data_IF_846623216695
#
_entry.id   IF_846623216695
#
_cell.length_a   1.000
_cell.length_b   1.000
_cell.length_c   1.000
_cell.angle_alpha   90.00
_cell.angle_beta   90.00
_cell.angle_gamma   90.00
#
_symmetry.space_group_name_H-M   'P 1'
#
loop_
_entity.id
_entity.type
_entity.pdbx_description
1 polymer ?
#
# COMPACT_ATOMS: atom_id res chain seq x y z
N UNK A 1 -22.62 -20.06 1.47
CA UNK A 1 -22.80 -20.07 -0.22
C UNK A 1 -21.77 -18.08 -0.68
N UNK A 2 -22.28 -17.76 -0.27
CA UNK A 2 -21.49 -16.04 -0.74
C UNK A 2 -20.08 -16.75 -1.14
N UNK A 3 -19.35 -16.81 0.01
CA UNK A 3 -18.22 -17.27 0.10
C UNK A 3 -17.55 -18.44 -1.62
N UNK A 4 -18.48 -18.88 -1.84
CA UNK A 4 -18.25 -19.86 -3.01
C UNK A 4 -18.31 -19.38 -4.59
N UNK A 5 -19.40 -18.81 -4.19
CA UNK A 5 -20.19 -17.71 -5.62
C UNK A 5 -18.64 -16.62 -5.87
N UNK A 6 -18.00 -15.89 -5.17
CA UNK A 6 -16.99 -15.18 -4.80
C UNK A 6 -15.70 -15.90 -5.65
N UNK A 7 -15.30 -17.13 -5.17
CA UNK A 7 -14.03 -18.03 -5.92
C UNK A 7 -15.02 -18.28 -7.10
N UNK A 8 -15.53 -18.82 -7.27
CA UNK A 8 -16.47 -18.81 -9.12
C UNK A 8 -16.06 -17.56 -9.69
N UNK A 9 -16.50 -16.56 -9.34
CA UNK A 9 -16.15 -15.33 -9.99
C UNK A 9 -14.62 -15.00 -10.38
N UNK A 10 -13.76 -15.67 -8.94
CA UNK A 10 -12.52 -14.96 -9.38
C UNK A 10 -11.87 -15.95 -10.45
N UNK A 11 -12.40 -17.46 -10.73
CA UNK A 11 -11.98 -18.15 -11.75
C UNK A 11 -12.78 -17.45 -13.30
N UNK A 12 -13.48 -16.64 -13.17
CA UNK A 12 -13.81 -15.74 -14.66
C UNK A 12 -12.99 -14.99 -14.35
N UNK A 13 -11.81 -15.16 -14.99
CA UNK A 13 -10.90 -14.03 -15.81
C UNK A 13 -12.02 -13.38 -16.83
N UNK A 14 -10.83 -12.19 -16.81
CA UNK A 14 -11.19 -11.36 -17.91
C UNK A 14 -11.46 -11.64 -19.72
N UNK A 15 -10.44 -13.19 -19.81
CA UNK A 15 -10.03 -13.62 -21.05
C UNK A 15 -11.80 -14.38 -21.25
N UNK A 16 -12.28 -14.63 -20.66
CA UNK A 16 -13.65 -15.26 -20.67
C UNK A 16 -15.28 -14.89 -21.13
N UNK A 17 -14.83 -13.12 -20.46
CA UNK A 17 -15.77 -12.06 -21.45
C UNK A 17 -15.91 -11.74 -22.81
N UNK A 18 -13.97 -11.71 -23.17
CA UNK A 18 -14.25 -11.99 -24.26
C UNK A 18 -15.03 -13.00 -25.39
N UNK A 19 -15.07 -14.27 -24.57
CA UNK A 19 -15.45 -15.60 -25.07
C UNK A 19 -16.68 -15.32 -25.29
N UNK A 20 -17.58 -14.59 -23.70
CA UNK A 20 -19.00 -14.74 -24.11
C UNK A 20 -19.35 -13.10 -24.86
N UNK A 21 -18.76 -12.11 -24.93
CA UNK A 21 -18.89 -11.41 -26.09
C UNK A 21 -19.75 -12.05 -27.71
N UNK A 22 -18.05 -12.71 -27.80
CA UNK A 22 -18.51 -13.79 -28.93
C UNK A 22 -19.63 -14.39 -29.23
N UNK A 23 -20.36 -15.31 -28.57
CA UNK A 23 -21.25 -15.95 -27.94
C UNK A 23 -22.77 -15.36 -27.88
N UNK A 24 -22.35 -13.94 -27.80
CA UNK A 24 -23.59 -12.83 -27.54
C UNK A 24 -23.71 -12.16 -28.89
N UNK A 25 -22.92 -11.79 -29.88
CA UNK A 25 -22.84 -11.72 -31.23
C UNK A 25 -23.25 -13.04 -31.73
N UNK A 26 -23.24 -14.03 -31.80
CA UNK A 26 -23.93 -15.36 -32.31
C UNK A 26 -25.15 -15.39 -32.38
N UNK A 27 -25.86 -14.85 -30.85
CA UNK A 27 -27.20 -15.46 -30.05
C UNK A 27 -27.81 -14.26 -31.24
N UNK A 28 -27.39 -13.09 -31.19
CA UNK A 28 -28.32 -11.68 -32.26
C UNK A 28 -28.47 -12.32 -33.31
N UNK A 29 -27.88 -12.99 -33.96
CA UNK A 29 -28.26 -13.61 -35.26
C UNK A 29 -29.61 -14.08 -35.17
N UNK A 30 -30.01 -14.63 -33.90
CA UNK A 30 -31.22 -15.95 -34.08
C UNK A 30 -32.46 -15.23 -33.11
N UNK A 31 -31.85 -13.95 -32.29
CA UNK A 31 -32.70 -13.43 -31.21
C UNK A 31 -32.20 -12.43 -30.77
N UNK A 32 -32.68 -11.22 -31.20
CA UNK A 32 -32.21 -10.35 -30.65
C UNK A 32 -32.52 -9.47 -29.54
N UNK A 33 -33.46 -9.64 -29.12
CA UNK A 33 -34.21 -9.21 -27.87
C UNK A 33 -33.73 -10.32 -26.77
N UNK A 34 -33.45 -11.59 -27.04
CA UNK A 34 -32.72 -12.51 -26.27
C UNK A 34 -31.02 -11.88 -25.75
N UNK A 35 -30.65 -11.64 -26.90
CA UNK A 35 -29.09 -11.15 -26.83
C UNK A 35 -28.99 -9.83 -26.14
N UNK A 36 -29.70 -8.64 -26.54
CA UNK A 36 -30.08 -7.53 -25.64
C UNK A 36 -30.26 -7.92 -24.19
N UNK A 37 -30.64 -8.55 -23.56
CA UNK A 37 -31.34 -9.07 -21.74
C UNK A 37 -29.65 -9.98 -21.26
N UNK A 38 -29.13 -10.68 -22.44
CA UNK A 38 -28.00 -11.60 -22.21
C UNK A 38 -26.94 -10.47 -22.06
N UNK A 39 -27.00 -9.18 -22.96
CA UNK A 39 -25.59 -7.92 -22.78
C UNK A 39 -25.58 -7.55 -21.29
N UNK A 40 -26.91 -7.24 -20.75
CA UNK A 40 -27.47 -6.36 -19.95
C UNK A 40 -26.96 -6.48 -18.60
N UNK A 41 -27.38 -8.40 -18.29
CA UNK A 41 -26.76 -9.15 -17.45
C UNK A 41 -25.64 -9.65 -17.33
N UNK A 42 -24.92 -9.80 -18.34
CA UNK A 42 -23.31 -9.95 -19.20
C UNK A 42 -22.28 -8.66 -18.26
N UNK A 43 -23.14 -7.35 -18.82
CA UNK A 43 -22.49 -5.99 -18.01
C UNK A 43 -22.34 -5.87 -16.76
N UNK A 44 -23.93 -5.95 -16.02
CA UNK A 44 -23.59 -6.11 -14.42
C UNK A 44 -22.33 -7.30 -13.66
N UNK A 45 -22.52 -8.24 -14.78
CA UNK A 45 -22.02 -9.04 -13.95
C UNK A 45 -20.20 -9.10 -13.73
N UNK A 46 -20.02 -7.97 -15.22
CA UNK A 46 -18.73 -7.41 -15.30
C UNK A 46 -18.40 -6.43 -14.59
N UNK A 47 -19.11 -5.77 -14.43
CA UNK A 47 -19.12 -4.49 -13.17
C UNK A 47 -19.04 -5.44 -11.88
N UNK A 48 -19.90 -5.97 -11.78
CA UNK A 48 -19.62 -7.06 -10.36
C UNK A 48 -18.77 -7.32 -10.21
N UNK A 49 -17.58 -7.68 -11.15
CA UNK A 49 -16.50 -8.78 -11.45
C UNK A 49 -15.55 -7.61 -10.44
N UNK A 50 -15.55 -6.63 -10.35
CA UNK A 50 -14.38 -5.33 -10.08
C UNK A 50 -14.94 -5.34 -8.38
N UNK A 51 -15.89 -5.27 -7.88
CA UNK A 51 -16.11 -5.15 -6.99
C UNK A 51 -15.56 -5.41 -5.69
N UNK A 52 -15.04 -6.61 -5.70
CA UNK A 52 -13.92 -7.30 -4.50
C UNK A 52 -12.71 -6.88 -4.65
N UNK A 53 -12.38 -6.56 -5.71
CA UNK A 53 -10.48 -5.88 -5.91
C UNK A 53 -10.92 -4.59 -5.48
N UNK A 54 -12.14 -3.69 -5.42
CA UNK A 54 -12.06 -2.37 -4.75
C UNK A 54 -12.59 -2.24 -2.99
N UNK A 55 -13.34 -3.45 -2.59
CA UNK A 55 -13.04 -3.91 -1.30
C UNK A 55 -12.01 -3.80 -0.57
N UNK A 56 -11.05 -4.71 -1.54
CA UNK A 56 -10.09 -5.10 -0.82
C UNK A 56 -8.72 -4.16 -0.85
N UNK A 57 -8.86 -3.40 -2.16
CA UNK A 57 -7.81 -2.00 -2.03
C UNK A 57 -8.57 -1.30 -0.48
N UNK A 58 -9.44 -0.81 -0.24
CA UNK A 58 -10.03 0.32 0.80
C UNK A 58 -9.87 -0.66 2.32
N UNK A 59 -10.25 -1.95 2.57
CA UNK A 59 -9.43 -3.27 3.51
C UNK A 59 -8.57 -2.68 3.87
N UNK A 60 -7.59 -2.58 2.72
CA UNK A 60 -6.21 -2.94 2.90
C UNK A 60 -5.14 -1.55 3.54
N UNK A 61 -5.65 -0.29 2.83
CA UNK A 61 -5.32 0.74 3.23
C UNK A 61 -5.62 1.47 4.52
N UNK A 62 -7.27 0.85 5.11
CA UNK A 62 -7.37 0.56 6.48
C UNK A 62 -6.71 0.40 7.34
N UNK A 63 -6.20 -0.79 7.14
CA UNK A 63 -5.27 -2.02 8.26
C UNK A 63 -4.04 -1.21 8.22
N UNK A 64 -3.38 -0.88 6.78
CA UNK A 64 -1.83 -0.67 7.23
C UNK A 64 -1.84 1.17 8.00
N UNK A 65 -2.81 1.36 7.89
CA UNK A 65 -2.88 3.04 9.17
C UNK A 65 -2.79 2.27 10.41
N UNK A 66 -3.76 1.21 10.65
CA UNK A 66 -3.72 0.67 12.26
C UNK A 66 -2.66 0.90 12.94
N UNK A 67 -1.66 -0.01 12.16
CA UNK A 67 -0.06 -0.41 12.73
C UNK A 67 1.25 0.58 12.77
N UNK A 68 1.84 0.64 13.75
CA UNK A 68 3.09 1.87 13.47
C UNK A 68 3.86 1.32 11.91
N UNK A 69 4.21 0.31 12.35
CA UNK A 69 5.08 -0.50 11.05
C UNK A 69 4.73 -1.52 10.88
N UNK A 70 4.59 -2.16 9.68
CA UNK A 70 4.26 -3.28 9.22
C UNK A 70 4.97 -3.77 8.16
N UNK A 71 4.74 -5.33 7.75
CA UNK A 71 5.95 -5.58 6.57
C UNK A 71 4.96 -6.58 5.93
N UNK A 72 5.07 -6.59 4.45
CA UNK A 72 4.20 -6.92 3.49
C UNK A 72 3.56 -8.59 3.41
N UNK A 73 4.76 -9.15 4.52
CA UNK A 73 4.54 -10.71 4.82
C UNK A 73 3.48 -10.60 5.75
N UNK A 74 3.86 -9.59 6.49
CA UNK A 74 2.89 -9.92 7.75
C UNK A 74 1.26 -9.41 7.24
N UNK A 75 1.12 -8.30 6.29
CA UNK A 75 0.00 -8.07 5.66
C UNK A 75 -0.88 -9.22 4.43
N UNK A 76 0.33 -9.96 4.04
CA UNK A 76 0.02 -11.13 3.26
C UNK A 76 -1.05 -12.28 3.84
N UNK A 77 -0.31 -12.41 4.99
CA UNK A 77 -0.35 -13.67 6.11
C UNK A 77 -1.76 -12.75 6.41
N UNK A 78 -2.59 -11.73 6.72
CA UNK A 78 -3.41 -11.26 7.53
C UNK A 78 -4.89 -11.63 6.26
N UNK A 79 -4.41 -10.97 5.13
CA UNK A 79 -5.22 -10.93 4.30
C UNK A 79 -5.63 -12.52 3.75
N UNK A 80 -4.88 -13.39 4.02
CA UNK A 80 -5.11 -14.61 2.94
C UNK A 80 -4.85 -14.64 1.92
N UNK A 81 -3.83 -13.53 0.87
CA UNK A 81 -3.31 -13.23 -0.27
C UNK A 81 -2.20 -13.40 -0.82
N UNK A 82 -1.34 -14.17 -2.07
CA UNK A 82 -0.64 -13.98 -2.14
C UNK A 82 0.10 -13.19 -2.16
N UNK A 83 1.80 -13.59 -1.60
CA UNK A 83 2.78 -11.89 -1.54
C UNK A 83 2.24 -11.23 -2.48
N UNK A 84 3.21 -11.75 -3.85
CA UNK A 84 2.69 -11.22 -5.21
C UNK A 84 1.99 -9.98 -4.91
N UNK A 85 0.76 -10.35 -5.13
CA UNK A 85 -0.88 -9.83 -5.00
C UNK A 85 -0.61 -8.50 -3.86
N UNK A 86 0.51 -8.61 -2.73
CA UNK A 86 -0.11 -7.75 -1.47
C UNK A 86 0.75 -6.44 -2.08
N UNK A 87 2.09 -7.21 -2.76
CA UNK A 87 3.45 -6.37 -2.95
C UNK A 87 3.19 -5.34 -4.25
N UNK A 88 2.14 -5.98 -5.22
CA UNK A 88 1.87 -5.06 -6.49
C UNK A 88 1.06 -3.71 -6.12
N UNK A 89 -0.15 -4.30 -4.83
CA UNK A 89 -0.86 -3.23 -4.27
C UNK A 89 -0.01 -2.07 -3.35
N UNK A 90 0.93 -2.68 -2.77
CA UNK A 90 1.64 -1.84 -2.18
C UNK A 90 2.68 -1.15 -2.87
N UNK A 91 3.51 -1.34 -4.21
CA UNK A 91 3.88 -0.39 -5.00
C UNK A 91 2.96 0.20 -5.37
N UNK A 92 1.66 0.49 -6.11
CA UNK A 92 0.94 0.75 -6.31
C UNK A 92 0.58 2.19 -5.59
N UNK A 93 0.66 1.52 -4.14
CA UNK A 93 0.29 3.00 -2.48
C UNK A 93 1.49 3.69 -2.86
N UNK A 94 2.47 2.68 -2.74
CA UNK A 94 4.08 3.69 -2.90
C UNK A 94 4.12 4.53 -3.96
N UNK A 95 4.08 4.75 -5.30
CA UNK A 95 3.73 5.46 -6.02
C UNK A 95 3.26 6.86 -5.73
N UNK A 96 2.26 6.68 -4.75
CA UNK A 96 1.26 7.95 -4.78
C UNK A 96 1.39 8.63 -3.17
N UNK A 97 2.46 8.47 -3.26
CA UNK A 97 2.09 9.09 -1.33
C UNK A 97 2.45 10.11 -1.18
N UNK A 98 2.61 11.30 -2.21
CA UNK A 98 3.07 12.98 -2.17
C UNK A 98 2.04 13.56 -0.84
N UNK A 99 0.51 12.79 -1.40
CA UNK A 99 -0.59 13.56 -0.42
C UNK A 99 -1.24 13.26 1.38
N UNK A 100 -0.13 11.98 1.77
CA UNK A 100 -0.49 10.67 2.51
C UNK A 100 0.72 11.39 3.39
N UNK A 101 -0.19 10.95 4.52
CA UNK A 101 0.57 11.20 5.77
C UNK A 101 1.33 10.13 6.60
N UNK A 102 1.13 9.24 5.81
CA UNK A 102 1.75 7.53 5.97
C UNK A 102 3.26 7.37 4.89
N UNK A 103 3.86 6.24 4.93
CA UNK A 103 5.05 6.43 4.26
C UNK A 103 5.51 4.73 3.93
N UNK A 104 5.40 4.40 2.93
CA UNK A 104 5.83 3.23 2.50
C UNK A 104 7.57 2.84 1.28
N UNK A 105 8.54 2.04 2.52
CA UNK A 105 9.56 2.11 1.99
C UNK A 105 9.57 0.58 1.27
N UNK A 106 10.69 0.35 0.35
CA UNK A 106 11.31 -0.99 -0.06
C UNK A 106 12.40 -1.10 0.61
N UNK A 107 12.74 -2.10 1.21
CA UNK A 107 13.99 -2.45 1.28
C UNK A 107 14.17 -4.02 1.92
N UNK A 108 15.57 -4.49 1.18
CA UNK A 108 15.33 -6.32 1.52
C UNK A 108 14.64 -6.76 0.53
N UNK A 109 13.94 -6.50 -0.05
CA UNK A 109 13.11 -7.21 -1.27
C UNK A 109 11.41 -7.19 -0.50
N UNK A 110 11.32 -5.96 0.35
CA UNK A 110 10.02 -6.41 1.13
C UNK A 110 9.92 -5.13 1.18
N UNK A 111 8.35 -4.79 1.39
CA UNK A 111 7.97 -3.47 1.80
C UNK A 111 7.48 -3.14 3.03
N UNK A 112 7.96 -1.89 3.68
CA UNK A 112 7.68 -1.48 4.81
C UNK A 112 6.53 -0.44 4.55
N UNK A 113 5.47 -0.12 5.69
CA UNK A 113 4.06 0.75 5.62
C UNK A 113 5.07 0.97 7.35
N UNK A 114 4.71 2.37 7.03
CA UNK A 114 4.85 3.79 8.91
C UNK A 114 3.58 4.20 8.50
N UNK A 115 3.18 3.85 9.46
CA UNK A 115 1.94 5.24 9.80
C UNK A 115 2.31 6.39 10.01
N UNK A 116 0.95 7.48 10.23
CA UNK A 116 1.53 9.12 10.77
C UNK A 116 2.03 9.37 12.01
N UNK A 117 1.89 8.37 12.64
CA UNK A 117 3.04 8.62 14.06
C UNK A 117 3.80 8.31 14.16
N UNK A 118 3.88 7.41 13.33
CA UNK A 118 5.95 7.22 13.13
C UNK A 118 6.27 8.49 12.10
N UNK A 119 5.93 8.58 11.59
CA UNK A 119 6.61 9.90 10.21
C UNK A 119 6.43 11.36 10.96
N UNK A 120 5.45 11.33 11.75
CA UNK A 120 5.60 12.88 13.01
C UNK A 120 6.66 12.70 13.93
N UNK A 121 6.74 11.64 14.73
CA UNK A 121 7.89 11.57 15.32
C UNK A 121 9.02 11.77 14.53
N UNK A 122 9.47 10.76 13.58
CA UNK A 122 10.47 10.86 12.75
C UNK A 122 11.28 12.46 12.68
N UNK A 123 9.84 13.14 11.66
CA UNK A 123 10.27 14.66 11.52
C UNK A 123 10.69 15.37 12.37
N UNK A 124 10.13 14.84 13.73
CA UNK A 124 10.36 15.89 15.11
C UNK A 124 12.09 15.59 15.44
N UNK A 125 12.36 14.17 15.31
CA UNK A 125 13.77 14.08 15.76
C UNK A 125 14.51 14.56 14.44
N UNK A 126 14.12 14.37 12.95
CA UNK A 126 14.80 14.73 12.43
C UNK A 126 15.52 16.27 11.88
N UNK A 127 14.69 17.37 12.74
CA UNK A 127 14.56 18.96 13.16
C UNK A 127 15.18 19.01 14.06
N UNK A 128 15.09 18.13 14.93
CA UNK A 128 16.32 18.36 16.54
C UNK A 128 17.39 18.61 15.83
N UNK A 129 17.62 17.86 14.82
CA UNK A 129 19.19 17.74 14.42
C UNK A 129 19.93 16.15 15.02
N UNK A 130 18.66 15.39 14.99
CA UNK A 130 19.30 13.98 15.69
C UNK A 130 19.78 12.97 14.06
N UNK A 131 21.02 12.42 14.28
CA UNK A 131 21.36 11.22 13.39
C UNK A 131 20.59 10.05 13.32
N UNK A 132 21.27 9.25 12.41
CA UNK A 132 20.70 8.07 11.95
C UNK A 132 20.46 7.28 13.50
N UNK A 133 21.29 7.28 13.82
CA UNK A 133 21.95 6.10 15.15
C UNK A 133 20.60 6.43 16.20
N UNK A 134 20.63 7.77 16.42
CA UNK A 134 19.75 8.97 17.55
C UNK A 134 18.08 8.53 17.40
N UNK A 135 18.40 8.68 15.82
CA UNK A 135 16.46 8.09 15.95
C UNK A 135 16.12 6.75 15.79
N UNK A 136 17.36 5.94 15.15
CA UNK A 136 16.55 4.88 15.37
C UNK A 136 16.65 4.02 16.90
N UNK A 137 17.38 4.70 17.93
CA UNK A 137 17.18 4.41 19.45
C UNK A 137 15.85 5.35 19.65
N UNK A 138 15.43 6.46 19.42
CA UNK A 138 14.10 6.67 19.84
C UNK A 138 13.14 6.00 19.19
N UNK A 139 12.82 6.08 17.86
CA UNK A 139 11.79 5.04 16.67
C UNK A 139 11.75 3.43 17.26
N UNK A 140 12.70 2.87 18.01
CA UNK A 140 12.64 1.15 18.72
C UNK A 140 11.59 0.81 18.50
N UNK A 141 10.72 1.43 19.72
CA UNK A 141 9.62 0.83 20.41
C UNK A 141 8.87 1.27 19.46
N UNK A 142 8.90 2.00 18.36
CA UNK A 142 7.72 2.08 17.06
C UNK A 142 7.67 1.54 16.07
N UNK A 143 8.51 -0.04 16.29
CA UNK A 143 8.82 -0.84 15.05
C UNK A 143 9.81 -0.66 14.18
N UNK A 144 10.31 0.05 14.23
CA UNK A 144 11.68 0.47 13.47
C UNK A 144 12.49 -0.52 13.82
N UNK A 145 13.44 -0.95 13.29
CA UNK A 145 14.22 -2.15 13.85
C UNK A 145 15.75 -1.54 13.02
N UNK A 146 16.27 -0.90 12.16
CA UNK A 146 17.86 -0.93 11.71
C UNK A 146 17.65 0.23 11.41
N UNK A 147 19.10 0.50 11.01
CA UNK A 147 19.52 2.11 10.53
C UNK A 147 19.28 2.30 8.56
N UNK A 148 19.05 1.18 8.65
CA UNK A 148 18.96 1.13 6.65
C UNK A 148 17.20 1.67 6.56
N UNK A 149 16.50 1.14 7.62
CA UNK A 149 15.01 1.60 7.16
C UNK A 149 14.74 3.27 8.01
N UNK A 150 16.06 3.70 8.74
CA UNK A 150 15.77 4.97 8.77
C UNK A 150 16.21 5.72 7.77
N UNK A 151 17.37 5.05 7.02
CA UNK A 151 17.67 5.84 5.50
C UNK A 151 17.02 5.91 4.84
N UNK A 152 16.10 4.77 4.45
CA UNK A 152 15.12 4.40 3.71
C UNK A 152 13.87 5.28 3.78
N UNK A 153 13.22 6.06 4.87
CA UNK A 153 12.28 6.48 5.60
C UNK A 153 12.64 8.02 4.55
N UNK A 154 14.10 8.79 5.21
CA UNK A 154 14.42 9.86 5.09
C UNK A 154 14.87 10.05 3.27
N UNK A 155 15.01 8.82 2.53
CA UNK A 155 14.96 9.37 1.22
C UNK A 155 13.66 9.00 0.24
N UNK A 156 12.66 8.32 1.03
CA UNK A 156 11.45 8.47 0.54
C UNK A 156 10.67 9.56 1.10
N UNK A 157 10.89 10.17 2.31
CA UNK A 157 10.46 11.93 2.58
C UNK A 157 11.21 13.50 1.60
N UNK A 158 12.58 13.00 1.14
CA UNK A 158 13.01 13.97 0.85
C UNK A 158 12.65 14.02 -0.89
N UNK A 159 12.33 12.41 -1.35
CA UNK A 159 11.70 12.28 -3.02
C UNK A 159 10.44 12.73 -3.09
N UNK A 160 9.43 12.79 -1.69
CA UNK A 160 8.44 13.59 -1.81
C UNK A 160 8.32 14.55 -1.78
N UNK A 161 9.30 15.63 -1.01
CA UNK A 161 9.71 17.03 -1.01
C UNK A 161 8.56 16.75 0.76
N UNK A 162 8.61 16.02 1.60
CA UNK A 162 7.98 15.89 2.79
C UNK A 162 8.82 16.59 4.06
N UNK A 163 10.29 16.24 3.45
CA UNK A 163 10.80 16.64 4.70
C UNK A 163 11.69 18.00 4.09
N UNK A 164 11.72 18.94 5.00
CA UNK A 164 12.09 20.33 4.62
C UNK A 164 13.49 20.35 5.27
N UNK A 165 14.43 21.08 4.95
CA UNK A 165 15.63 21.39 5.45
C UNK A 165 15.81 21.59 7.09
N UNK A 166 16.86 20.86 7.49
CA UNK A 166 16.97 20.32 8.81
C UNK A 166 16.91 21.75 9.46
N UNK A 167 16.13 22.34 10.32
CA UNK A 167 16.07 23.16 11.59
C UNK A 167 17.89 23.43 12.34
N UNK A 168 18.22 22.04 12.80
CA UNK A 168 20.07 21.74 13.25
C UNK A 168 20.62 20.88 12.62
N UNK A 169 21.65 20.93 11.98
CA UNK A 169 22.63 20.29 11.74
C UNK A 169 22.91 19.18 13.19
N UNK A 170 23.31 18.20 12.63
CA UNK A 170 23.48 17.06 13.00
C UNK A 170 25.02 17.41 13.93
N UNK A 171 25.59 18.30 13.51
CA UNK A 171 27.24 18.86 13.64
C UNK A 171 26.66 19.65 14.89
N UNK A 172 25.79 20.51 14.85
CA UNK A 172 25.31 21.51 15.48
C UNK A 172 24.61 20.79 16.99
N UNK A 173 23.99 19.65 17.10
CA UNK A 173 23.00 19.17 18.29
C UNK A 173 24.47 18.49 18.60
N UNK A 174 25.55 17.78 17.91
CA UNK A 174 26.16 17.06 18.96
C UNK A 174 27.32 17.85 19.66
N UNK A 175 27.76 18.93 18.94
CA UNK A 175 28.35 19.74 19.85
C UNK A 175 27.63 20.29 20.75
N UNK A 176 26.50 20.96 20.87
CA UNK A 176 25.72 21.26 22.07
C UNK A 176 25.91 19.93 23.50
N UNK A 177 25.38 18.85 22.86
CA UNK A 177 25.55 17.81 23.67
C UNK A 177 26.43 17.99 24.61
N UNK A 178 28.34 18.02 23.94
CA UNK A 178 29.58 17.72 24.44
C UNK A 178 29.72 18.93 25.70
N UNK A 179 28.80 19.99 25.62
CA UNK A 179 28.91 21.17 26.39
C UNK A 179 27.76 20.64 28.09
N UNK A 180 27.20 20.18 27.65
CA UNK A 180 26.30 19.79 28.20
C UNK A 180 26.19 18.68 29.62
N UNK A 181 27.33 17.75 28.92
CA UNK A 181 27.60 16.36 29.86
C UNK A 181 28.77 17.27 30.89
#
# INVERSE_FOLDING_TARGET
MFQKFLLILKTIGRKWFLIFVLIILLLFLINPEFAIWMTIITLILYLASFIPNLFFSNRLSRYIKKFNSIEDKSIAKKFNKPLRTIQEKIFELSQKQAKKNWVITYLNKQYYVYNEKVIKEFKKLYNKGFGEKEILESLRSLGIKTRAEVKAITDVLIKYEKLEEREKSVSAYREEQRFKD
#
